data_IF_830311626097
#
_entry.id   IF_830311626097
#
_cell.length_a   1.000
_cell.length_b   1.000
_cell.length_c   1.000
_cell.angle_alpha   90.00
_cell.angle_beta   90.00
_cell.angle_gamma   90.00
#
_symmetry.space_group_name_H-M   'P 1'
#
loop_
_entity.id
_entity.type
_entity.pdbx_description
1 polymer ?
#
# COMPACT_ATOMS: atom_id res chain seq x y z
N UNK A 1 21.08 -5.17 -3.63
CA UNK A 1 20.34 -4.19 -2.93
C UNK A 1 18.74 -4.22 -3.57
N UNK A 2 18.28 -5.34 -2.32
CA UNK A 2 16.43 -5.34 -2.35
C UNK A 2 16.06 -4.04 -2.54
N UNK A 3 15.29 -3.80 -3.23
CA UNK A 3 14.04 -3.08 -3.28
C UNK A 3 13.15 -2.55 -1.72
N UNK A 4 13.44 -3.85 -1.00
CA UNK A 4 13.11 -3.29 0.10
C UNK A 4 13.57 -2.52 1.19
N UNK A 5 15.55 -2.60 0.99
CA UNK A 5 16.39 -1.72 1.59
C UNK A 5 16.30 -0.53 1.30
N UNK A 6 15.77 0.02 -0.33
CA UNK A 6 15.94 1.25 -0.48
C UNK A 6 15.02 2.03 0.09
N UNK A 7 13.86 1.35 0.16
CA UNK A 7 12.54 1.46 1.22
C UNK A 7 13.17 2.45 2.33
N UNK A 8 13.72 1.02 3.31
CA UNK A 8 13.96 1.55 4.21
C UNK A 8 15.08 2.72 4.56
N UNK A 9 15.86 2.87 3.78
CA UNK A 9 16.79 3.75 3.66
C UNK A 9 16.02 5.33 3.78
N UNK A 10 15.41 5.35 2.65
CA UNK A 10 14.30 6.60 2.53
C UNK A 10 13.47 6.67 3.83
N UNK A 11 13.13 5.62 4.49
CA UNK A 11 11.87 5.77 5.44
C UNK A 11 12.79 6.25 6.91
N UNK A 12 14.04 5.90 7.08
CA UNK A 12 14.97 6.18 8.37
C UNK A 12 15.76 7.54 7.73
N UNK A 13 15.92 7.87 6.81
CA UNK A 13 16.54 9.10 6.00
C UNK A 13 15.29 10.07 6.33
N UNK A 14 14.12 10.56 6.04
CA UNK A 14 13.28 10.62 6.00
C UNK A 14 12.89 10.63 8.13
N UNK A 15 12.59 9.82 8.65
CA UNK A 15 12.74 9.65 10.01
C UNK A 15 13.56 10.75 10.93
N UNK A 16 14.72 10.92 10.53
CA UNK A 16 16.20 11.50 11.13
C UNK A 16 15.61 13.01 10.35
N UNK A 17 15.44 13.39 9.23
CA UNK A 17 15.39 14.66 9.14
C UNK A 17 14.26 15.56 9.18
N UNK A 18 13.20 14.95 9.49
CA UNK A 18 11.75 15.53 9.39
C UNK A 18 11.47 16.35 10.97
N UNK A 19 11.88 15.64 11.94
CA UNK A 19 12.40 16.47 13.39
C UNK A 19 12.99 17.83 13.39
N UNK A 20 13.40 18.19 11.91
CA UNK A 20 14.19 19.76 11.90
C UNK A 20 13.37 20.48 11.33
N UNK A 21 12.60 20.02 10.53
CA UNK A 21 11.49 21.04 9.08
C UNK A 21 10.21 21.25 10.23
N UNK A 22 9.34 20.49 11.10
CA UNK A 22 8.63 21.29 11.90
C UNK A 22 7.56 21.15 11.01
N UNK A 23 7.20 20.19 10.04
CA UNK A 23 5.93 19.71 9.32
C UNK A 23 4.46 18.85 9.79
N UNK A 24 4.38 19.12 11.16
CA UNK A 24 3.08 17.93 11.38
C UNK A 24 2.42 17.85 10.78
N UNK A 25 1.54 18.60 9.64
CA UNK A 25 0.88 17.53 9.19
C UNK A 25 1.21 16.80 8.25
N UNK A 26 2.36 16.81 7.35
CA UNK A 26 2.49 15.88 6.41
C UNK A 26 3.13 14.45 7.13
N UNK A 27 3.74 14.51 8.24
CA UNK A 27 3.56 13.72 9.27
C UNK A 27 2.60 12.79 10.02
N UNK A 28 1.73 13.22 10.25
CA UNK A 28 0.47 13.05 10.55
C UNK A 28 0.09 12.29 9.03
N UNK A 29 0.03 12.57 8.31
CA UNK A 29 -0.81 12.12 6.93
C UNK A 29 -0.05 10.67 7.21
N UNK A 30 1.21 10.81 6.96
CA UNK A 30 2.40 9.50 7.14
C UNK A 30 1.51 8.22 7.65
N UNK A 31 1.48 8.63 9.42
CA UNK A 31 1.03 7.79 10.30
C UNK A 31 -0.72 7.32 10.23
N UNK A 32 -1.12 8.41 9.31
CA UNK A 32 -2.97 7.57 8.80
C UNK A 32 -2.96 6.97 7.28
N UNK A 33 -1.85 7.07 6.57
CA UNK A 33 -1.39 6.18 5.69
C UNK A 33 -1.19 4.58 6.23
N UNK A 34 -0.31 4.51 7.27
CA UNK A 34 0.32 3.21 7.37
C UNK A 34 -1.65 2.55 8.32
N UNK A 35 -2.05 3.26 9.37
CA UNK A 35 -3.16 2.84 9.78
C UNK A 35 -3.87 2.19 8.67
N UNK A 36 -4.50 2.94 7.41
CA UNK A 36 -5.36 2.57 6.09
C UNK A 36 -4.54 0.87 5.99
N UNK A 37 -3.62 1.22 5.42
CA UNK A 37 -2.56 0.49 5.30
C UNK A 37 -2.77 -1.51 5.65
N UNK A 38 -3.16 -1.11 7.24
CA UNK A 38 -3.25 -2.11 8.17
C UNK A 38 -4.53 -2.82 7.72
N UNK A 39 -5.42 -1.56 7.69
CA UNK A 39 -7.14 -2.36 7.40
C UNK A 39 -7.36 -2.42 6.13
N UNK A 40 -6.26 -2.72 4.94
CA UNK A 40 -6.67 -3.13 3.48
C UNK A 40 -6.75 -1.58 2.92
N UNK A 41 -7.32 -0.32 3.59
CA UNK A 41 -7.88 0.58 2.67
C UNK A 41 -6.59 1.36 2.21
N UNK A 42 -6.35 0.83 0.40
CA UNK A 42 -5.49 1.35 -0.09
C UNK A 42 -5.70 2.50 -0.17
N UNK A 43 -6.80 2.77 -1.08
CA UNK A 43 -7.54 4.02 -1.64
C UNK A 43 -7.36 5.24 -0.65
N UNK A 44 -7.94 5.11 0.54
CA UNK A 44 -7.59 6.10 1.68
C UNK A 44 -6.13 6.47 1.60
N UNK A 45 -5.08 5.48 1.63
CA UNK A 45 -3.93 4.91 2.34
C UNK A 45 -3.47 5.91 1.12
N UNK A 46 -3.32 5.79 -0.31
CA UNK A 46 -2.92 6.82 -1.33
C UNK A 46 -3.59 8.77 -1.15
N UNK A 47 -4.62 8.42 -0.71
CA UNK A 47 -5.26 9.67 -0.45
C UNK A 47 -4.34 10.86 0.41
N UNK A 48 -3.94 9.82 1.66
CA UNK A 48 -3.41 10.84 2.29
C UNK A 48 -1.40 10.86 1.76
N UNK A 49 -1.41 10.39 1.20
CA UNK A 49 0.19 10.50 0.43
C UNK A 49 -0.13 11.81 -0.89
N UNK A 50 -1.50 11.83 -1.66
CA UNK A 50 -1.47 12.40 -2.49
C UNK A 50 -1.67 13.88 -1.54
N UNK A 51 -2.78 14.17 -0.91
CA UNK A 51 -3.07 15.46 -0.16
C UNK A 51 -1.40 15.75 0.28
N UNK A 52 -0.68 15.38 1.21
CA UNK A 52 0.64 15.64 1.50
C UNK A 52 1.81 15.94 0.63
N UNK A 53 1.52 15.43 -0.64
CA UNK A 53 1.96 15.77 -2.02
C UNK A 53 1.40 17.75 -2.27
N UNK A 54 0.56 17.72 -2.40
CA UNK A 54 -0.60 19.07 -2.66
C UNK A 54 0.04 20.21 -1.69
N UNK A 55 -0.16 19.48 -0.80
CA UNK A 55 0.57 20.85 0.72
C UNK A 55 1.86 21.19 0.13
N UNK A 56 3.20 20.26 -0.02
CA UNK A 56 4.50 19.81 -0.42
C UNK A 56 4.28 21.14 -1.39
N UNK A 57 3.86 20.74 -2.75
CA UNK A 57 3.86 21.65 -3.65
C UNK A 57 3.16 23.35 -3.50
N UNK A 58 2.29 23.43 -2.66
CA UNK A 58 1.96 25.23 -2.20
C UNK A 58 2.99 26.08 -1.52
N UNK A 59 3.86 24.81 -0.63
CA UNK A 59 5.01 25.38 0.12
C UNK A 59 6.18 25.50 -0.80
N UNK A 60 6.17 24.94 -2.20
CA UNK A 60 6.94 25.07 -3.10
C UNK A 60 6.93 26.30 -3.73
N UNK A 61 6.12 26.84 -3.92
CA UNK A 61 5.29 28.04 -4.33
C UNK A 61 5.83 29.58 -3.29
N UNK A 62 5.60 29.22 -2.51
CA UNK A 62 5.61 30.10 -1.02
C UNK A 62 7.11 30.53 -0.74
N UNK A 63 8.15 29.53 -1.24
CA UNK A 63 9.34 29.57 0.00
C UNK A 63 10.11 30.30 -1.14
N UNK A 64 11.41 31.12 -0.28
CA UNK A 64 12.55 32.07 -0.54
C UNK A 64 13.51 31.62 -0.45
N UNK A 65 13.79 30.67 0.13
CA UNK A 65 15.10 29.93 0.84
C UNK A 65 14.90 28.38 -0.29
N UNK A 66 16.76 28.44 -0.93
CA UNK A 66 16.65 27.29 -1.56
C UNK A 66 16.97 26.03 -1.01
N UNK A 67 17.87 26.30 -0.11
CA UNK A 67 17.70 25.16 0.99
C UNK A 67 16.24 24.39 1.25
N UNK A 68 15.29 25.35 2.05
CA UNK A 68 14.26 24.66 1.94
C UNK A 68 13.63 23.93 0.55
N UNK A 69 13.46 24.79 -0.19
CA UNK A 69 12.75 24.10 -2.00
C UNK A 69 13.38 22.82 -2.12
N UNK A 70 14.09 22.66 -1.74
CA UNK A 70 15.30 21.28 -2.32
C UNK A 70 14.68 20.04 -0.85
N UNK A 71 14.69 20.42 0.12
CA UNK A 71 14.38 19.34 1.12
C UNK A 71 12.64 19.15 1.10
N UNK A 72 11.81 20.55 0.48
CA UNK A 72 10.33 20.26 0.06
C UNK A 72 10.19 19.49 -1.27
N UNK A 73 10.85 19.50 -2.39
CA UNK A 73 11.34 19.05 -3.16
C UNK A 73 11.43 16.99 -2.94
N UNK A 74 12.04 16.96 -2.01
CA UNK A 74 12.45 15.83 -2.00
C UNK A 74 11.21 14.99 -1.49
N UNK A 75 10.83 15.59 -0.37
CA UNK A 75 9.40 15.30 0.54
C UNK A 75 8.83 14.85 -0.38
N UNK A 76 8.20 15.65 -1.53
CA UNK A 76 7.35 15.76 -2.81
C UNK A 76 7.41 14.60 -3.02
N UNK A 77 8.37 14.05 -3.31
CA UNK A 77 9.03 13.30 -4.43
C UNK A 77 8.55 11.72 -3.71
N UNK A 78 8.93 11.93 -2.66
CA UNK A 78 9.01 10.68 -1.25
C UNK A 78 6.90 10.39 -1.21
N UNK A 79 6.37 11.60 -0.95
CA UNK A 79 4.89 11.04 -0.79
C UNK A 79 4.39 10.49 -2.44
N UNK A 80 4.78 11.20 -3.30
CA UNK A 80 4.72 10.57 -4.76
C UNK A 80 4.67 9.28 -4.64
N UNK A 81 6.57 8.72 -4.73
CA UNK A 81 6.80 7.10 -4.84
C UNK A 81 5.91 6.56 -3.97
N UNK A 82 5.50 6.75 -2.79
CA UNK A 82 4.65 5.76 -1.89
C UNK A 82 3.25 5.88 -2.86
N UNK A 83 2.79 6.92 -2.65
CA UNK A 83 1.43 6.51 -3.76
C UNK A 83 1.92 5.56 -4.81
N UNK A 84 2.70 5.59 -5.71
CA UNK A 84 2.92 4.54 -6.49
C UNK A 84 3.02 2.89 -6.07
N UNK A 85 3.65 2.60 -5.04
CA UNK A 85 4.40 1.59 -4.02
C UNK A 85 2.54 1.21 -3.87
N UNK A 86 1.87 2.20 -3.16
CA UNK A 86 0.70 1.13 -2.34
C UNK A 86 -0.32 1.00 -3.06
N UNK A 87 -0.59 2.01 -4.57
CA UNK A 87 -1.51 1.64 -5.89
C UNK A 87 -0.48 -0.39 -6.26
N UNK A 88 0.55 -0.25 -6.29
CA UNK A 88 1.20 -1.90 -6.84
C UNK A 88 0.83 -2.46 -5.63
N UNK A 89 1.18 -2.49 -4.17
CA UNK A 89 0.54 -3.26 -3.21
C UNK A 89 -1.22 -3.63 -3.47
N UNK A 90 -2.08 -2.57 -3.57
CA UNK A 90 -3.73 -2.67 -4.18
C UNK A 90 -3.29 -4.06 -5.34
N UNK A 91 -3.09 -3.75 -5.97
CA UNK A 91 -3.02 -4.75 -7.62
C UNK A 91 -2.88 -5.99 -7.04
N UNK A 92 -1.62 -6.25 -6.06
CA UNK A 92 -1.12 -7.83 -5.70
C UNK A 92 -2.15 -7.84 -5.12
N UNK A 93 -2.48 -6.98 -3.71
CA UNK A 93 -4.02 -7.81 -2.94
C UNK A 93 -4.85 -8.47 -4.05
N UNK A 94 -5.55 -7.80 -4.57
CA UNK A 94 -6.81 -7.84 -5.18
C UNK A 94 -6.43 -9.17 -6.08
N UNK A 95 -5.17 -9.56 -7.17
CA UNK A 95 -4.70 -10.63 -7.49
C UNK A 95 -5.22 -11.67 -6.62
N UNK A 96 -4.30 -11.83 -5.52
CA UNK A 96 -3.91 -12.90 -4.53
C UNK A 96 -5.28 -13.27 -3.85
N UNK A 97 -6.08 -12.38 -3.76
CA UNK A 97 -7.68 -12.26 -3.32
C UNK A 97 -9.11 -13.08 -3.99
N UNK A 98 -8.59 -12.73 -5.56
CA UNK A 98 -9.50 -13.40 -6.78
C UNK A 98 -8.66 -14.50 -6.52
N UNK A 99 -7.37 -14.82 -6.42
CA UNK A 99 -7.27 -16.77 -6.62
C UNK A 99 -7.55 -17.54 -5.23
N UNK A 100 -7.57 -16.88 -4.18
CA UNK A 100 -7.99 -17.17 -3.39
C UNK A 100 -9.66 -17.66 -2.98
N UNK A 101 -10.18 -16.33 -3.68
CA UNK A 101 -11.67 -16.49 -3.69
C UNK A 101 -12.30 -17.76 -5.17
N UNK A 102 -11.90 -17.84 -6.30
CA UNK A 102 -11.39 -18.57 -6.97
C UNK A 102 -11.35 -20.13 -6.55
N UNK A 103 -10.13 -20.40 -5.85
CA UNK A 103 -10.13 -21.79 -4.97
C UNK A 103 -11.22 -22.35 -4.25
N UNK A 104 -11.53 -20.93 -3.15
CA UNK A 104 -12.60 -21.58 -2.47
C UNK A 104 -13.81 -21.78 -3.12
N UNK A 105 -14.14 -21.37 -4.51
CA UNK A 105 -15.68 -21.87 -5.02
C UNK A 105 -15.59 -23.22 -5.66
N UNK A 106 -13.91 -23.29 -5.99
CA UNK A 106 -13.72 -25.12 -6.71
C UNK A 106 -13.99 -26.13 -5.48
N UNK A 107 -13.35 -25.76 -4.42
CA UNK A 107 -13.61 -26.69 -3.01
C UNK A 107 -15.13 -27.02 -2.95
N UNK A 108 -16.09 -25.87 -3.32
CA UNK A 108 -17.56 -26.17 -3.15
C UNK A 108 -18.31 -26.88 -3.75
N UNK A 109 -18.28 -27.61 -5.25
CA UNK A 109 -18.76 -28.57 -5.84
C UNK A 109 -18.56 -30.16 -5.16
N UNK A 110 -19.97 -30.73 -4.05
CA UNK A 110 -19.78 -32.14 -3.54
C UNK A 110 -20.56 -32.35 -4.44
N UNK A 111 -20.23 -33.13 -6.16
CA UNK A 111 -20.46 -34.17 -6.34
C UNK A 111 -20.13 -35.57 -6.03
N UNK A 112 -20.10 -36.27 -4.91
CA UNK A 112 -20.69 -37.43 -4.43
C UNK A 112 -21.97 -38.19 -5.11
N UNK A 113 -22.07 -38.19 -6.56
CA UNK A 113 -23.04 -39.29 -6.85
C UNK A 113 -22.12 -40.70 -6.39
N UNK A 114 -22.26 -41.41 -5.55
CA UNK A 114 -22.06 -43.12 -5.94
C UNK A 114 -22.80 -43.87 -5.47
N UNK A 115 -24.05 -43.71 -6.75
CA UNK A 115 -25.28 -44.29 -6.48
C UNK A 115 -25.80 -45.34 -7.12
N UNK A 116 -25.42 -46.51 -6.78
CA UNK A 116 -25.96 -47.71 -7.79
C UNK A 116 -24.92 -48.80 -8.78
N UNK A 117 -24.77 -49.73 -8.14
CA UNK A 117 -25.52 -50.84 -8.45
C UNK A 117 -24.89 -52.30 -7.78
N UNK A 118 -25.28 -52.28 -6.77
CA UNK A 118 -26.12 -54.36 -6.44
C UNK A 118 -25.61 -55.57 -7.05
N UNK A 119 -25.16 -56.06 -5.47
CA UNK A 119 -25.92 -57.37 -5.75
C UNK A 119 -25.23 -58.49 -6.96
N UNK A 120 -24.39 -59.51 -6.70
CA UNK A 120 -24.79 -60.65 -7.16
C UNK A 120 -24.17 -61.39 -6.42
N UNK A 121 -24.66 -62.26 -5.11
CA UNK A 121 -24.11 -63.51 -5.10
C UNK A 121 -24.50 -64.82 -5.62
N UNK A 122 -23.94 -66.19 -5.55
CA UNK A 122 -24.43 -67.11 -5.38
C UNK A 122 -24.36 -68.05 -6.67
N UNK A 123 -23.47 -69.38 -6.53
CA UNK A 123 -24.11 -70.65 -6.97
C UNK A 123 -22.84 -71.10 -8.70
#
# INVERSE_FOLDING_TARGET
MEVSERIKCADLWCRQHWSLLGDPEAHQQHRRADAHLKNSKFDEAMQCHHNAAELLLDAMKTTSSTAALESITLQHSYHLKQKDLIKSKKEQYTRVKKAMENIKTLSKDPQINTQGIADAHGG
#
